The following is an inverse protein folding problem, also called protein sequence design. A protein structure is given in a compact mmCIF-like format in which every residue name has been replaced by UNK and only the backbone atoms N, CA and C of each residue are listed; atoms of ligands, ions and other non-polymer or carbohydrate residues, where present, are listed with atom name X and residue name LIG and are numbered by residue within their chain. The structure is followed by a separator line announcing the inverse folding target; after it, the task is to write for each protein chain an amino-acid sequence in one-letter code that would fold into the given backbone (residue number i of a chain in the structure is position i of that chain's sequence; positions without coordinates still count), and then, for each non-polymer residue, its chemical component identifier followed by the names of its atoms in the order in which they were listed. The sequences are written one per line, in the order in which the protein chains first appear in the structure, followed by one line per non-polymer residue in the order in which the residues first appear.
data_IF_788829317590
#
_entry.id   IF_788829317590
#
_cell.length_a   1.000
_cell.length_b   1.000
_cell.length_c   1.000
_cell.angle_alpha   90.00
_cell.angle_beta   90.00
_cell.angle_gamma   90.00
#
_symmetry.space_group_name_H-M   'P 1'
#
loop_
_entity.id
_entity.type
_entity.pdbx_description
1 polymer ?
#
# COMPACT_ATOMS: atom_id res chain seq x y z
N UNK A 1 5.08 -35.53 9.98
CA UNK A 1 3.80 -35.11 9.71
C UNK A 1 3.67 -33.70 8.33
N UNK A 2 2.93 -34.33 7.27
CA UNK A 2 2.45 -33.24 6.19
C UNK A 2 2.11 -31.99 6.33
N UNK A 3 2.70 -31.37 6.17
CA UNK A 3 2.43 -29.63 5.85
C UNK A 3 1.07 -29.21 5.07
N UNK A 4 -0.49 -29.63 5.63
CA UNK A 4 -1.50 -29.39 4.87
C UNK A 4 -1.47 -27.82 5.30
N UNK A 5 -2.29 -27.33 3.98
CA UNK A 5 -2.39 -25.48 4.00
C UNK A 5 -4.12 -25.56 4.81
N UNK A 6 -4.40 -24.49 5.71
CA UNK A 6 -4.85 -24.43 6.78
C UNK A 6 -6.14 -23.51 5.75
N UNK A 7 -5.87 -22.77 4.67
CA UNK A 7 -6.94 -21.88 3.41
C UNK A 7 -7.74 -23.45 2.82
N UNK A 8 -8.98 -23.07 3.29
CA UNK A 8 -9.79 -23.46 2.47
C UNK A 8 -9.60 -23.41 0.95
N UNK A 9 -9.60 -24.89 0.08
CA UNK A 9 -9.60 -24.60 -1.54
C UNK A 9 -9.94 -23.64 -1.76
N UNK A 10 -8.92 -22.62 -2.36
CA UNK A 10 -8.99 -21.61 -2.77
C UNK A 10 -10.03 -21.48 -4.27
N UNK A 11 -10.80 -20.81 -4.58
CA UNK A 11 -11.48 -20.58 -5.71
C UNK A 11 -11.42 -19.78 -6.33
N UNK A 12 -11.92 -19.70 -7.87
CA UNK A 12 -11.51 -18.61 -8.89
C UNK A 12 -12.46 -17.66 -7.98
N UNK A 13 -11.87 -16.37 -7.65
CA UNK A 13 -12.53 -15.11 -7.41
C UNK A 13 -13.32 -14.21 -8.78
N UNK A 14 -14.06 -13.64 -8.18
CA UNK A 14 -15.10 -12.23 -8.66
C UNK A 14 -13.86 -11.73 -10.00
N UNK A 15 -12.64 -11.45 -9.76
CA UNK A 15 -11.74 -10.19 -10.66
C UNK A 15 -11.23 -11.43 -11.28
N UNK A 16 -10.92 -12.82 -11.15
CA UNK A 16 -10.14 -13.44 -12.38
C UNK A 16 -11.08 -13.93 -13.51
N UNK A 17 -12.22 -14.42 -12.49
CA UNK A 17 -13.49 -13.94 -13.61
C UNK A 17 -13.82 -13.12 -15.02
N UNK A 18 -13.65 -12.34 -14.14
CA UNK A 18 -14.06 -10.91 -15.39
C UNK A 18 -12.65 -11.03 -16.03
N UNK A 19 -11.51 -11.09 -15.37
CA UNK A 19 -10.38 -10.42 -16.11
C UNK A 19 -10.37 -11.87 -17.39
N UNK A 20 -10.24 -13.10 -17.08
CA UNK A 20 -10.81 -14.28 -18.11
C UNK A 20 -11.63 -14.14 -19.08
N UNK A 21 -12.45 -13.69 -19.21
CA UNK A 21 -13.68 -13.18 -20.05
C UNK A 21 -13.54 -12.45 -20.82
N UNK A 22 -12.74 -10.84 -20.00
CA UNK A 22 -12.46 -10.10 -20.36
C UNK A 22 -11.38 -10.14 -21.98
N UNK A 23 -10.23 -11.30 -21.45
CA UNK A 23 -9.19 -11.53 -22.05
C UNK A 23 -9.69 -12.33 -23.46
N UNK A 24 -10.59 -13.46 -23.42
CA UNK A 24 -11.36 -13.94 -24.38
C UNK A 24 -12.25 -13.37 -25.12
N UNK A 25 -12.96 -12.15 -25.24
CA UNK A 25 -13.62 -11.76 -25.89
C UNK A 25 -12.60 -10.46 -26.53
N UNK A 26 -11.49 -9.82 -26.22
CA UNK A 26 -10.27 -9.47 -26.72
C UNK A 26 -9.99 -9.94 -27.49
N UNK A 27 -9.46 -11.32 -27.67
CA UNK A 27 -8.64 -12.36 -28.26
C UNK A 27 -9.92 -12.76 -29.53
N UNK A 28 -11.24 -12.27 -29.29
CA UNK A 28 -12.15 -12.67 -30.28
C UNK A 28 -12.20 -11.16 -31.75
N UNK A 29 -11.24 -10.27 -31.15
CA UNK A 29 -11.33 -8.97 -31.53
C UNK A 29 -12.83 -7.73 -31.06
N UNK A 30 -13.09 -8.31 -30.11
CA UNK A 30 -14.21 -7.87 -29.62
C UNK A 30 -13.36 -6.29 -28.24
N UNK A 31 -13.74 -4.94 -28.70
CA UNK A 31 -13.41 -3.87 -28.40
C UNK A 31 -14.06 -3.89 -26.70
N UNK A 32 -13.21 -3.78 -26.00
CA UNK A 32 -13.46 -3.45 -24.61
C UNK A 32 -13.40 -1.91 -23.90
N UNK A 33 -14.68 -1.69 -23.47
CA UNK A 33 -13.27 -0.61 -22.80
C UNK A 33 -13.77 -0.43 -21.22
N UNK A 34 -12.83 -0.67 -20.59
CA UNK A 34 -12.46 -1.22 -19.00
C UNK A 34 -12.26 -0.19 -18.12
N UNK A 35 -13.57 0.02 -17.97
CA UNK A 35 -13.99 1.17 -16.84
C UNK A 35 -13.44 0.93 -14.99
N UNK A 36 -13.34 -0.20 -14.54
CA UNK A 36 -13.15 -1.32 -13.56
C UNK A 36 -11.43 -1.40 -13.06
N UNK A 37 -10.90 -0.88 -14.05
CA UNK A 37 -9.35 -0.03 -13.52
C UNK A 37 -9.44 0.38 -12.20
N UNK A 38 -9.02 -0.01 -11.34
CA UNK A 38 -8.18 1.16 -10.27
C UNK A 38 -7.18 1.09 -10.01
N UNK A 39 -6.29 1.11 -10.82
CA UNK A 39 -4.87 1.18 -10.90
C UNK A 39 -4.83 2.16 -12.22
N UNK A 40 -3.92 3.51 -12.09
CA UNK A 40 -3.55 4.31 -12.69
C UNK A 40 -2.74 3.93 -14.01
N UNK A 41 -3.18 4.39 -15.28
CA UNK A 41 -2.70 3.89 -16.41
C UNK A 41 -1.27 5.35 -16.36
N UNK A 42 -0.22 3.97 -16.63
CA UNK A 42 1.44 4.71 -17.05
C UNK A 42 2.21 4.05 -15.75
N UNK A 43 3.51 4.57 -15.93
CA UNK A 43 4.97 5.00 -15.09
C UNK A 43 4.60 5.20 -13.59
N UNK A 44 4.83 5.26 -12.74
CA UNK A 44 4.54 6.02 -11.87
C UNK A 44 5.79 7.28 -11.91
N UNK A 45 5.34 8.23 -11.14
CA UNK A 45 5.97 9.26 -11.15
C UNK A 45 8.09 9.79 -11.24
N UNK A 46 8.40 10.47 -12.24
CA UNK A 46 9.64 10.52 -12.39
C UNK A 46 10.62 10.37 -10.84
N UNK A 47 9.83 11.78 -10.20
CA UNK A 47 10.34 11.95 -8.65
C UNK A 47 10.30 10.96 -7.94
N UNK A 48 9.30 9.88 -7.81
CA UNK A 48 9.63 8.66 -7.19
C UNK A 48 10.19 7.71 -7.42
N UNK A 49 10.13 7.51 -8.99
CA UNK A 49 11.48 6.60 -9.47
C UNK A 49 12.57 7.09 -8.88
N UNK A 50 13.02 7.93 -9.08
CA UNK A 50 14.44 8.69 -8.79
C UNK A 50 14.62 8.68 -7.18
N UNK A 51 13.91 8.65 -6.28
CA UNK A 51 14.12 8.91 -4.69
C UNK A 51 13.73 6.94 -4.41
N UNK A 52 13.04 6.11 -5.12
CA UNK A 52 13.17 4.78 -5.07
C UNK A 52 14.84 4.73 -5.20
N UNK A 53 15.15 4.81 -6.36
CA UNK A 53 16.66 4.50 -6.85
C UNK A 53 17.86 5.24 -6.17
N UNK A 54 18.11 6.40 -5.39
CA UNK A 54 18.66 6.93 -4.11
C UNK A 54 18.56 5.71 -3.35
N UNK A 55 17.00 5.30 -2.93
CA UNK A 55 16.74 4.47 -1.59
C UNK A 55 17.84 3.51 -1.28
N UNK A 56 17.53 2.46 -2.79
CA UNK A 56 18.26 1.41 -3.03
C UNK A 56 19.69 1.34 -3.72
N UNK A 57 20.09 2.87 -4.04
CA UNK A 57 21.32 2.76 -4.16
C UNK A 57 22.26 2.85 -3.03
N UNK A 58 21.78 3.73 -2.20
CA UNK A 58 22.20 4.26 -0.69
C UNK A 58 22.92 3.20 0.64
N UNK A 59 24.19 3.51 0.76
CA UNK A 59 25.14 2.34 1.62
C UNK A 59 24.31 2.74 3.49
N UNK A 60 23.36 3.33 3.53
CA UNK A 60 22.98 3.72 4.92
C UNK A 60 21.91 2.00 4.96
N UNK A 61 22.38 2.16 6.53
CA UNK A 61 22.12 0.56 6.84
C UNK A 61 20.46 1.02 7.13
N UNK A 62 20.22 1.94 7.66
CA UNK A 62 18.96 2.73 8.50
C UNK A 62 17.96 2.90 7.55
N UNK A 63 18.85 2.63 5.99
CA UNK A 63 17.54 2.81 4.40
C UNK A 63 16.86 1.87 3.96
N UNK A 64 17.55 0.55 4.73
CA UNK A 64 17.28 -0.86 3.83
C UNK A 64 17.18 -2.04 5.27
N UNK A 65 16.75 -1.38 6.53
CA UNK A 65 16.39 -2.05 7.78
C UNK A 65 15.01 -2.76 7.40
N UNK A 66 14.51 -3.56 8.50
CA UNK A 66 12.96 -3.96 8.64
C UNK A 66 12.92 -3.24 9.38
N UNK A 67 11.11 -2.91 9.16
CA UNK A 67 10.40 -1.99 9.79
C UNK A 67 10.20 -2.72 11.28
N UNK A 68 10.94 -2.56 11.92
CA UNK A 68 10.12 -2.99 13.86
C UNK A 68 8.79 -2.14 14.30
N UNK A 69 8.42 -3.36 14.62
CA UNK A 69 6.64 -2.71 14.59
C UNK A 69 6.21 -1.64 15.64
N UNK A 70 7.90 -0.80 16.80
CA UNK A 70 7.42 0.12 17.94
C UNK A 70 7.51 1.14 17.08
N UNK A 71 8.01 1.84 16.14
CA UNK A 71 7.84 3.20 15.20
C UNK A 71 7.98 3.21 14.05
N UNK A 72 7.71 4.02 13.39
CA UNK A 72 6.88 4.15 11.91
C UNK A 72 8.36 4.70 11.04
N UNK A 73 8.46 3.52 10.11
CA UNK A 73 10.01 3.39 9.60
C UNK A 73 11.19 4.92 9.21
N UNK A 74 9.72 5.79 9.00
CA UNK A 74 10.70 7.06 9.25
C UNK A 74 10.41 7.98 9.67
N UNK A 75 11.26 8.44 11.00
CA UNK A 75 10.86 9.19 12.01
C UNK A 75 9.84 10.62 11.36
N UNK A 76 8.75 10.68 11.77
CA UNK A 76 7.93 11.47 11.69
C UNK A 76 6.93 11.33 10.01
N UNK A 77 6.86 10.09 9.10
CA UNK A 77 6.97 9.76 8.04
C UNK A 77 4.97 9.68 8.06
N UNK A 78 4.20 9.60 8.74
CA UNK A 78 2.94 9.35 9.01
C UNK A 78 2.73 11.43 9.00
N UNK A 79 2.76 11.92 9.90
CA UNK A 79 3.16 13.37 9.99
C UNK A 79 3.70 14.02 8.46
N UNK A 80 4.75 13.48 7.91
CA UNK A 80 5.13 14.05 6.37
C UNK A 80 3.97 13.50 5.46
N UNK A 81 3.79 12.42 5.61
CA UNK A 81 2.55 12.07 4.84
C UNK A 81 1.22 12.74 4.94
N UNK A 82 0.53 12.86 5.85
CA UNK A 82 -0.59 13.21 5.79
C UNK A 82 0.08 14.84 5.41
N UNK A 83 1.00 15.67 5.90
CA UNK A 83 0.65 17.41 5.65
C UNK A 83 1.14 17.31 4.19
N UNK A 84 1.70 16.07 3.43
CA UNK A 84 1.88 16.46 2.01
C UNK A 84 0.51 15.87 1.06
N UNK A 85 -0.81 15.34 1.78
CA UNK A 85 -2.31 15.27 1.50
C UNK A 85 -3.14 16.42 1.46
N UNK A 86 -2.92 16.85 2.90
CA UNK A 86 -3.54 17.86 3.35
C UNK A 86 -3.02 18.94 2.82
N UNK A 87 -2.23 19.57 1.87
CA UNK A 87 -1.78 20.65 0.97
C UNK A 87 -1.32 21.71 1.97
N UNK A 88 -2.44 23.22 2.15
CA UNK A 88 -1.79 24.59 2.61
C UNK A 88 -2.03 24.22 4.03
N UNK A 89 -2.61 23.22 4.32
CA UNK A 89 -3.30 23.23 5.99
C UNK A 89 -1.91 23.06 6.79
N UNK A 90 -1.35 24.14 7.90
CA UNK A 90 0.18 23.38 8.68
C UNK A 90 -0.17 22.24 9.10
N UNK A 91 0.09 20.91 9.51
CA UNK A 91 -0.30 20.16 10.73
C UNK A 91 0.91 20.48 12.28
N UNK A 92 2.07 21.49 11.78
CA UNK A 92 3.17 21.63 12.80
C UNK A 92 2.06 22.51 14.10
N UNK A 93 0.73 23.45 13.59
CA UNK A 93 0.27 24.11 14.65
C UNK A 93 -0.81 23.36 15.33
N UNK A 94 -0.80 22.01 15.44
CA UNK A 94 -1.63 21.68 16.46
C UNK A 94 -0.72 20.41 17.14
N UNK A 95 -0.85 20.57 18.38
CA UNK A 95 -0.05 20.27 19.59
C UNK A 95 -0.10 18.58 19.77
N UNK A 96 -1.80 18.22 19.46
CA UNK A 96 -2.40 16.88 19.36
C UNK A 96 -2.82 16.23 18.65
N UNK A 97 -1.89 15.53 17.78
CA UNK A 97 -2.04 15.14 16.51
C UNK A 97 -2.30 13.39 16.67
N UNK A 98 -3.46 13.01 16.71
CA UNK A 98 -3.54 11.49 16.90
C UNK A 98 -3.91 10.56 15.67
N UNK A 99 -3.20 9.83 15.43
CA UNK A 99 -3.18 8.30 14.48
C UNK A 99 -3.43 7.55 14.72
N UNK A 100 -5.18 7.71 14.02
CA UNK A 100 -6.57 6.53 14.74
C UNK A 100 -5.54 5.08 13.82
N UNK A 101 -5.69 3.98 14.99
CA UNK A 101 -5.68 3.00 13.56
C UNK A 101 -6.62 2.69 12.57
N UNK A 102 -6.06 2.19 11.11
CA UNK A 102 -7.92 2.47 10.55
C UNK A 102 -8.47 1.08 10.45
N UNK A 103 -9.45 1.22 10.62
CA UNK A 103 -10.73 0.66 11.25
C UNK A 103 -10.81 -0.81 9.90
N UNK A 104 -10.65 -1.84 10.42
CA UNK A 104 -10.43 -3.18 9.88
C UNK A 104 -8.99 -3.42 9.23
N UNK A 105 -7.87 -2.60 9.46
CA UNK A 105 -6.32 -3.36 9.39
C UNK A 105 -6.00 -3.77 10.42
N UNK A 106 -5.50 -5.17 10.75
CA UNK A 106 -5.16 -5.66 12.06
C UNK A 106 -4.36 -4.43 12.64
N UNK A 107 -4.76 -4.47 14.29
CA UNK A 107 -3.77 -3.81 14.64
C UNK A 107 -2.08 -4.13 15.11
N UNK A 108 -1.22 -3.77 14.81
CA UNK A 108 0.25 -4.03 14.34
C UNK A 108 0.86 -4.66 15.77
N UNK A 109 0.85 -5.79 15.87
CA UNK A 109 1.02 -6.25 16.97
C UNK A 109 1.67 -5.30 18.09
N UNK A 110 1.68 -4.34 19.16
CA UNK A 110 2.37 -3.39 19.22
C UNK A 110 1.81 -2.41 20.50
N UNK A 111 0.64 -1.76 19.32
CA UNK A 111 -0.50 -0.78 20.26
C UNK A 111 -1.26 -0.88 20.57
N UNK A 112 -1.04 -1.35 21.91
CA UNK A 112 -2.34 -1.91 23.70
C UNK A 112 -2.39 -0.44 23.77
N UNK A 113 -3.93 -0.03 23.12
CA UNK A 113 -4.49 1.40 23.84
C UNK A 113 -5.12 0.25 25.08
N UNK A 114 -4.24 0.69 26.45
CA UNK A 114 -5.62 0.69 27.65
C UNK A 114 -6.68 1.82 27.67
N UNK A 115 -7.39 1.45 27.86
CA UNK A 115 -7.95 1.90 28.30
C UNK A 115 -8.24 2.79 29.86
#
# INVERSE_FOLDING_TARGET
MARESRLPKGGENLFQEIKRVCLEAEAKGVKLFRLSIGQPTGPALLSAREGAAEAIMSTKESMHEYQDNGEPGVPGFSKAFVQANVGDFDLSSIDDIAYLPIPGIKPKAGFFTLW
#
